data_IF_361498980885
#
_entry.id   IF_361498980885
#
_cell.length_a   1.000
_cell.length_b   1.000
_cell.length_c   1.000
_cell.angle_alpha   90.00
_cell.angle_beta   90.00
_cell.angle_gamma   90.00
#
_symmetry.space_group_name_H-M   'P 1'
#
loop_
_entity.id
_entity.type
_entity.pdbx_description
1 polymer ?
#
# COMPACT_ATOMS: atom_id res chain seq x y z
N UNK A 1 -5.99 31.17 0.42
CA UNK A 1 -5.99 30.96 2.06
C UNK A 1 -7.01 30.45 2.89
N UNK A 2 -7.11 29.12 3.05
CA UNK A 2 -8.08 28.11 3.57
C UNK A 2 -8.20 27.94 4.88
N UNK A 3 -8.37 28.63 6.03
CA UNK A 3 -7.79 28.41 7.67
C UNK A 3 -8.70 27.64 8.08
N UNK A 4 -9.78 27.60 7.75
CA UNK A 4 -11.17 26.59 8.52
C UNK A 4 -10.69 25.34 8.19
N UNK A 5 -10.43 25.40 6.65
CA UNK A 5 -10.09 23.42 6.13
C UNK A 5 -8.91 23.18 6.50
N UNK A 6 -8.51 23.90 6.22
CA UNK A 6 -6.76 23.56 6.63
C UNK A 6 -6.91 22.67 8.45
N UNK A 7 -7.62 23.34 9.45
CA UNK A 7 -7.56 23.02 10.59
C UNK A 7 -8.68 21.51 10.63
N UNK A 8 -9.81 21.62 9.82
CA UNK A 8 -10.68 20.76 10.19
C UNK A 8 -9.96 19.29 9.42
N UNK A 9 -9.32 19.52 8.37
CA UNK A 9 -8.74 18.33 7.67
C UNK A 9 -7.44 17.66 8.35
N UNK A 10 -6.69 18.76 9.31
CA UNK A 10 -5.49 18.22 10.36
C UNK A 10 -6.62 17.05 11.21
N UNK A 11 -7.29 17.47 12.06
CA UNK A 11 -8.15 17.15 13.18
C UNK A 11 -9.03 15.81 12.40
N UNK A 12 -9.53 15.54 11.11
CA UNK A 12 -10.06 14.49 10.59
C UNK A 12 -8.87 13.20 9.99
N UNK A 13 -8.09 13.56 9.83
CA UNK A 13 -6.99 12.69 9.35
C UNK A 13 -6.66 12.54 10.67
N UNK A 14 -5.89 13.26 11.60
CA UNK A 14 -5.21 12.56 12.93
C UNK A 14 -6.63 11.39 13.84
N UNK A 15 -7.83 11.50 13.69
CA UNK A 15 -8.62 10.85 14.11
C UNK A 15 -8.98 9.82 13.21
N UNK A 16 -8.42 9.97 11.92
CA UNK A 16 -8.71 8.43 11.25
C UNK A 16 -7.38 7.38 11.46
N UNK A 17 -6.04 7.99 11.46
CA UNK A 17 -5.00 7.47 11.92
C UNK A 17 -5.55 6.65 13.89
N UNK A 18 -6.04 7.67 14.38
CA UNK A 18 -6.27 6.78 15.78
C UNK A 18 -7.53 5.46 15.19
N UNK A 19 -8.53 5.74 14.60
CA UNK A 19 -8.94 4.82 14.03
C UNK A 19 -8.57 3.43 13.20
N UNK A 20 -7.96 3.51 12.84
CA UNK A 20 -6.28 3.02 12.38
C UNK A 20 -5.80 1.72 13.41
N UNK A 21 -5.42 2.99 14.32
CA UNK A 21 -4.71 1.77 15.15
C UNK A 21 -3.22 2.69 15.28
N UNK A 22 -2.81 3.63 14.83
CA UNK A 22 -1.91 4.49 14.97
C UNK A 22 -1.55 5.39 15.90
N UNK A 23 -0.57 5.85 16.90
CA UNK A 23 -0.75 6.43 17.64
C UNK A 23 -0.55 7.53 17.29
N UNK A 24 -0.57 8.87 18.64
CA UNK A 24 -0.74 10.01 18.38
C UNK A 24 0.39 11.04 18.07
N UNK A 25 1.86 9.90 18.21
CA UNK A 25 2.99 10.63 18.31
C UNK A 25 3.46 11.17 17.08
N UNK A 26 3.19 9.95 15.70
CA UNK A 26 3.56 10.13 15.04
C UNK A 26 2.48 9.84 14.12
N UNK A 27 2.67 10.67 12.52
CA UNK A 27 1.82 10.00 11.02
C UNK A 27 1.33 11.24 10.69
N UNK A 28 0.89 11.32 9.35
CA UNK A 28 1.13 12.24 8.37
C UNK A 28 -0.47 11.52 7.47
N UNK A 29 -0.68 12.69 6.32
CA UNK A 29 -1.88 12.08 5.65
C UNK A 29 -2.57 13.48 4.85
N UNK A 30 -2.75 13.51 3.94
CA UNK A 30 -3.48 14.35 3.14
C UNK A 30 -4.72 13.73 2.21
N UNK A 31 -5.70 14.68 2.15
CA UNK A 31 -6.77 14.08 0.84
C UNK A 31 -6.53 14.17 -0.46
N UNK A 32 -7.24 13.67 -1.29
CA UNK A 32 -6.56 13.38 -2.60
C UNK A 32 -7.94 13.15 -3.89
N UNK A 33 -7.57 13.51 -4.79
CA UNK A 33 -9.04 13.92 -5.61
C UNK A 33 -8.96 12.42 -6.40
N UNK A 34 -9.58 11.26 -5.21
CA UNK A 34 -9.59 9.73 -5.16
C UNK A 34 -9.06 8.94 -4.90
N UNK A 35 -9.38 7.47 -4.13
CA UNK A 35 -8.43 6.76 -4.06
C UNK A 35 -6.97 6.54 -5.02
N UNK A 36 -7.10 6.33 -6.10
CA UNK A 36 -6.44 5.93 -7.39
C UNK A 36 -5.06 6.72 -7.16
N UNK A 37 -5.18 8.25 -6.89
CA UNK A 37 -4.08 9.22 -6.74
C UNK A 37 -3.56 8.64 -5.54
N UNK A 38 -4.38 8.71 -4.44
CA UNK A 38 -3.69 8.42 -2.90
C UNK A 38 -2.97 6.88 -3.07
N UNK A 39 -3.00 5.84 -3.94
CA UNK A 39 -2.31 4.54 -3.91
C UNK A 39 -1.00 5.25 -4.94
N UNK A 40 -1.21 6.30 -5.37
CA UNK A 40 -0.02 6.69 -6.48
C UNK A 40 1.11 6.98 -5.35
N UNK A 41 0.19 8.27 -4.61
CA UNK A 41 1.18 8.74 -3.21
C UNK A 41 1.92 7.70 -2.70
N UNK A 42 0.90 6.47 -1.84
CA UNK A 42 1.71 5.52 -1.49
C UNK A 42 3.21 5.38 -1.91
N UNK A 43 3.01 4.92 -3.28
CA UNK A 43 4.27 4.19 -4.46
C UNK A 43 5.12 5.59 -3.89
N UNK A 44 5.07 6.59 -4.56
CA UNK A 44 5.85 7.95 -4.39
C UNK A 44 6.56 7.83 -2.98
N UNK A 45 5.88 7.94 -1.53
CA UNK A 45 5.98 7.81 -0.64
C UNK A 45 7.42 6.67 -0.21
N UNK A 46 6.76 5.60 -0.24
CA UNK A 46 7.34 4.38 -0.15
C UNK A 46 8.66 4.23 -1.47
N UNK A 47 8.77 4.65 -2.25
CA UNK A 47 10.38 4.99 -3.26
C UNK A 47 10.90 6.19 -2.58
N UNK A 48 10.40 7.57 -2.45
CA UNK A 48 11.15 8.20 -1.65
C UNK A 48 11.84 8.39 -0.36
N UNK A 49 11.22 6.95 0.30
CA UNK A 49 11.79 6.68 1.73
C UNK A 49 12.78 5.58 1.59
N UNK A 50 13.00 4.72 0.28
CA UNK A 50 14.23 3.89 0.15
C UNK A 50 14.90 4.72 -0.78
N UNK A 51 14.91 5.20 -1.95
CA UNK A 51 15.61 6.15 -2.58
C UNK A 51 14.72 7.27 -3.28
N UNK A 52 15.58 8.43 -2.08
CA UNK A 52 15.40 9.66 -2.27
C UNK A 52 15.58 10.23 -3.29
N UNK A 53 16.95 9.71 -3.71
CA UNK A 53 18.02 10.38 -5.01
C UNK A 53 16.91 10.20 -6.47
N UNK A 54 16.10 9.73 -6.20
CA UNK A 54 15.17 9.46 -7.38
C UNK A 54 14.58 10.58 -8.11
N UNK A 55 14.12 11.62 -6.63
CA UNK A 55 13.77 12.66 -6.68
C UNK A 55 14.60 13.47 -7.76
N UNK A 56 15.73 13.73 -7.67
CA UNK A 56 16.56 14.83 -8.22
C UNK A 56 17.79 13.67 -10.05
N UNK A 57 17.86 12.41 -9.65
CA UNK A 57 18.19 11.99 -10.46
C UNK A 57 17.13 10.83 -11.34
N UNK A 58 16.17 10.77 -11.20
CA UNK A 58 15.34 9.67 -11.76
C UNK A 58 15.14 8.48 -11.85
N UNK A 59 14.50 7.90 -12.23
CA UNK A 59 14.48 6.51 -12.05
C UNK A 59 15.53 5.86 -12.42
N UNK A 60 16.34 6.19 -13.64
CA UNK A 60 17.34 5.49 -14.32
C UNK A 60 18.77 5.48 -13.20
N UNK A 61 18.88 6.39 -11.92
CA UNK A 61 19.89 6.12 -11.39
C UNK A 61 20.17 5.30 -10.67
N UNK A 62 18.63 4.39 -10.25
CA UNK A 62 18.85 3.61 -9.17
C UNK A 62 18.65 2.21 -9.92
N UNK A 63 18.61 0.66 -9.18
CA UNK A 63 18.32 -0.35 -9.44
C UNK A 63 16.74 -0.13 -9.79
N UNK A 64 16.48 -1.06 -10.82
CA UNK A 64 15.15 -1.78 -11.11
C UNK A 64 14.34 -2.32 -9.66
N UNK A 65 13.37 -1.01 -9.54
CA UNK A 65 12.64 -1.64 -8.46
C UNK A 65 10.89 -1.87 -8.98
N UNK A 66 10.49 -3.07 -7.80
CA UNK A 66 9.84 -3.71 -8.07
C UNK A 66 8.22 -3.65 -7.34
N UNK A 67 7.27 -3.56 -7.05
CA UNK A 67 5.93 -3.34 -6.27
C UNK A 67 5.00 -4.78 -6.54
N UNK A 68 4.98 -5.17 -5.66
CA UNK A 68 3.31 -6.30 -5.27
C UNK A 68 2.05 -6.07 -5.13
N UNK A 69 1.20 -6.57 -5.62
CA UNK A 69 -0.24 -6.24 -5.78
C UNK A 69 -0.87 -7.64 -5.80
N UNK A 70 -2.41 -7.89 -5.60
CA UNK A 70 -3.19 -8.91 -5.65
C UNK A 70 -3.61 -8.99 -7.33
N UNK A 71 -3.57 -10.02 -7.84
CA UNK A 71 -4.36 -10.03 -8.79
C UNK A 71 -5.66 -9.42 -8.92
N UNK A 72 -6.42 -9.41 -7.65
CA UNK A 72 -7.65 -8.97 -8.19
C UNK A 72 -7.48 -6.90 -7.35
N UNK A 73 -6.37 -6.65 -7.03
CA UNK A 73 -6.42 -5.58 -6.34
C UNK A 73 -7.01 -4.38 -7.66
N UNK A 74 -6.84 -3.29 -7.13
CA UNK A 74 -7.60 -1.97 -8.18
C UNK A 74 -6.36 -2.15 -9.32
N UNK A 75 -6.33 -1.57 -10.61
CA UNK A 75 -5.97 -1.31 -11.25
C UNK A 75 -5.17 -0.23 -11.37
N UNK A 76 -5.49 0.72 -10.28
CA UNK A 76 -4.69 1.84 -9.93
C UNK A 76 -3.08 1.46 -10.13
N UNK A 77 -3.17 0.29 -9.20
CA UNK A 77 -1.26 0.07 -8.80
C UNK A 77 -0.53 0.33 -10.03
N UNK A 78 -1.07 -0.77 -10.90
CA UNK A 78 -0.67 -0.83 -12.58
C UNK A 78 -0.09 0.44 -12.56
N UNK A 79 -1.34 1.74 -13.42
CA UNK A 79 -1.86 2.68 -13.78
C UNK A 79 0.10 3.58 -13.18
N UNK A 80 -0.08 3.20 -11.83
CA UNK A 80 1.05 4.22 -10.34
C UNK A 80 2.18 4.13 -10.79
N UNK A 81 2.44 2.55 -11.20
CA UNK A 81 3.43 1.92 -12.00
C UNK A 81 3.81 2.49 -12.88
N UNK A 82 2.94 2.47 -14.19
CA UNK A 82 3.60 3.47 -15.40
C UNK A 82 3.68 4.63 -15.33
N UNK A 83 2.48 5.01 -14.87
CA UNK A 83 2.62 6.83 -14.58
C UNK A 83 4.13 7.11 -14.03
N UNK A 84 4.57 6.85 -12.68
CA UNK A 84 5.70 6.97 -11.72
C UNK A 84 7.19 6.42 -12.49
N UNK A 85 7.42 5.67 -13.51
CA UNK A 85 8.05 5.10 -14.33
C UNK A 85 8.88 4.00 -14.13
N UNK A 86 8.44 3.45 -13.29
CA UNK A 86 8.40 1.95 -12.73
C UNK A 86 8.34 0.84 -14.00
N UNK A 87 7.61 1.32 -15.16
CA UNK A 87 6.73 0.25 -15.88
C UNK A 87 6.12 -0.97 -15.25
N UNK A 88 4.85 -1.26 -16.19
CA UNK A 88 4.04 -2.13 -15.74
C UNK A 88 4.40 -3.40 -15.21
N UNK A 89 5.53 -3.99 -16.21
CA UNK A 89 6.45 -5.50 -16.03
C UNK A 89 6.56 -5.35 -14.87
N UNK A 90 7.14 -4.72 -13.69
CA UNK A 90 7.37 -4.53 -12.13
C UNK A 90 6.29 -4.05 -11.33
N UNK A 91 5.43 -4.40 -11.63
CA UNK A 91 4.31 -4.33 -11.31
C UNK A 91 3.99 -5.92 -11.15
N UNK A 92 4.08 -6.96 -10.22
CA UNK A 92 3.93 -7.89 -9.90
C UNK A 92 2.80 -8.42 -9.47
N UNK A 93 2.11 -9.53 -10.49
CA UNK A 93 0.99 -9.47 -9.45
C UNK A 93 0.83 -11.20 -8.66
N UNK A 94 0.53 -10.50 -7.38
CA UNK A 94 0.60 -11.97 -6.35
C UNK A 94 -0.37 -13.15 -6.68
N UNK A 95 -0.64 -14.10 -6.97
CA UNK A 95 -1.75 -15.28 -7.00
C UNK A 95 -2.53 -15.36 -5.44
N UNK A 96 -4.00 -15.03 -6.20
CA UNK A 96 -5.33 -15.43 -5.60
C UNK A 96 -5.82 -16.27 -4.75
N UNK A 97 -6.01 -17.05 -3.83
CA UNK A 97 -7.03 -17.88 -3.68
C UNK A 97 -8.52 -18.03 -3.68
N UNK A 98 -9.47 -18.98 -3.96
CA UNK A 98 -10.58 -19.23 -4.43
C UNK A 98 -11.60 -18.18 -3.50
N UNK A 99 -11.04 -17.21 -2.43
CA UNK A 99 -11.51 -16.53 -1.78
C UNK A 99 -11.39 -15.22 -2.49
N UNK A 100 -10.21 -14.95 -3.23
CA UNK A 100 -9.99 -13.72 -4.02
C UNK A 100 -8.84 -12.79 -2.92
N UNK A 101 -8.61 -13.82 -1.84
CA UNK A 101 -7.24 -13.57 -1.36
C UNK A 101 -6.37 -13.46 -1.77
N UNK A 102 -4.92 -12.35 -1.47
CA UNK A 102 -3.66 -13.04 -1.67
C UNK A 102 -3.05 -13.97 -0.90
N UNK A 103 -1.97 -15.07 -1.29
CA UNK A 103 -1.56 -16.53 -0.98
C UNK A 103 0.02 -15.62 -0.38
N UNK A 104 -0.04 -15.62 0.75
CA UNK A 104 1.10 -14.77 0.98
C UNK A 104 2.98 -15.74 0.87
N UNK A 105 2.47 -17.01 0.36
CA UNK A 105 3.47 -17.82 0.33
C UNK A 105 3.87 -17.39 -1.65
N UNK A 106 3.10 -17.49 -1.69
CA UNK A 106 3.33 -16.68 -3.58
C UNK A 106 4.20 -14.92 -3.51
N UNK A 107 3.25 -14.14 -2.37
CA UNK A 107 4.53 -13.28 -2.47
C UNK A 107 5.64 -13.25 -1.99
N UNK A 108 6.45 -13.87 -1.19
CA UNK A 108 7.71 -14.51 -0.23
C UNK A 108 8.24 -14.77 -1.81
N UNK A 109 7.68 -16.24 -2.78
CA UNK A 109 8.51 -16.69 -3.92
C UNK A 109 8.76 -15.50 -4.85
N UNK A 110 7.62 -14.44 -4.84
CA UNK A 110 7.93 -13.57 -5.74
C UNK A 110 9.13 -12.70 -5.46
N UNK A 111 9.04 -12.33 -3.93
CA UNK A 111 9.89 -11.26 -3.45
C UNK A 111 11.32 -12.07 -3.99
N UNK A 112 11.43 -13.16 -3.26
CA UNK A 112 13.20 -13.92 -3.79
C UNK A 112 13.04 -13.93 -4.92
N UNK A 113 12.27 -14.39 -6.22
CA UNK A 113 12.24 -14.25 -7.50
C UNK A 113 13.25 -12.93 -8.00
N UNK A 114 12.13 -12.24 -7.86
CA UNK A 114 12.54 -10.82 -8.02
C UNK A 114 14.10 -10.14 -7.48
N UNK A 115 14.76 -10.63 -6.29
CA UNK A 115 16.10 -10.69 -5.52
C UNK A 115 16.93 -11.39 -6.78
N UNK A 116 16.46 -12.79 -6.87
CA UNK A 116 17.57 -13.29 -7.91
C UNK A 116 17.60 -12.90 -9.33
N UNK A 117 16.90 -12.09 -9.88
CA UNK A 117 17.15 -11.28 -10.64
C UNK A 117 17.72 -9.75 -10.88
N UNK A 118 18.28 -9.82 -9.79
CA UNK A 118 18.64 -8.39 -9.20
C UNK A 118 17.80 -7.21 -8.81
N UNK A 119 17.05 -7.40 -9.66
CA UNK A 119 15.86 -6.71 -8.87
C UNK A 119 15.80 -6.06 -6.73
N UNK A 120 15.11 -5.10 -6.95
CA UNK A 120 15.04 -4.31 -5.50
C UNK A 120 13.78 -4.86 -5.34
N UNK A 121 12.68 -5.43 -4.76
CA UNK A 121 11.40 -5.28 -3.91
C UNK A 121 11.70 -4.35 -2.98
N UNK A 122 10.33 -3.24 -3.72
CA UNK A 122 10.07 -2.21 -2.79
C UNK A 122 8.76 -2.01 -1.72
N UNK A 123 7.99 -2.79 -2.59
CA UNK A 123 6.30 -2.21 -1.79
C UNK A 123 5.84 -3.20 -2.14
N UNK A 124 4.50 -3.67 -0.99
CA UNK A 124 3.37 -4.65 -1.12
C UNK A 124 2.20 -3.56 -0.79
N UNK A 125 1.24 -3.59 -2.03
CA UNK A 125 -0.45 -3.20 -2.50
C UNK A 125 -0.89 -4.51 -1.69
N UNK A 126 -1.70 -4.51 0.11
CA UNK A 126 -2.57 -5.16 0.59
C UNK A 126 -4.04 -4.84 -0.05
N UNK A 127 -4.95 -5.26 -0.67
CA UNK A 127 -6.32 -5.11 -0.66
C UNK A 127 -7.26 -5.28 0.51
N UNK A 128 -7.78 -4.04 1.42
CA UNK A 128 -8.53 -4.48 2.21
C UNK A 128 -10.20 -4.13 1.71
N UNK A 129 -10.98 -5.47 0.82
CA UNK A 129 -11.84 -5.12 0.68
C UNK A 129 -12.11 -4.62 -1.02
N UNK A 130 -11.67 -5.81 -1.76
CA UNK A 130 -11.28 -5.96 -3.37
C UNK A 130 -12.76 -5.31 -4.25
N UNK A 131 -12.57 -4.65 -5.25
CA UNK A 131 -13.51 -4.05 -5.68
C UNK A 131 -15.02 -5.27 -6.36
N UNK A 132 -14.55 -6.73 -6.59
CA UNK A 132 -15.41 -7.38 -7.64
C UNK A 132 -15.95 -8.22 -6.42
N UNK A 133 -15.28 -9.09 -5.57
CA UNK A 133 -15.66 -9.76 -4.58
C UNK A 133 -15.57 -9.46 -3.02
N UNK A 134 -15.02 -8.13 -2.87
CA UNK A 134 -15.20 -7.48 -1.51
C UNK A 134 -14.30 -8.20 -0.31
N UNK A 135 -12.55 -8.89 -1.02
CA UNK A 135 -11.89 -9.92 -0.23
C UNK A 135 -11.07 -8.70 0.84
N UNK A 136 -10.35 -9.68 1.28
CA UNK A 136 -9.47 -8.44 2.14
C UNK A 136 -8.91 -9.85 2.35
N UNK A 137 -7.61 -9.09 1.63
CA UNK A 137 -6.03 -9.63 2.13
C UNK A 137 -5.57 -10.14 3.47
N UNK A 138 -4.65 -10.75 3.63
CA UNK A 138 -4.14 -11.69 4.90
C UNK A 138 -3.06 -10.62 5.57
N UNK A 139 -3.23 -9.59 5.82
CA UNK A 139 -2.87 -8.21 6.33
C UNK A 139 -1.47 -8.63 7.17
N UNK A 140 -1.56 -9.29 8.44
CA UNK A 140 -0.64 -9.94 9.22
C UNK A 140 -0.15 -10.31 8.83
N UNK A 141 0.30 -11.46 7.70
CA UNK A 141 0.78 -12.44 7.44
C UNK A 141 1.41 -11.41 6.16
N UNK A 142 1.10 -10.22 5.43
CA UNK A 142 1.72 -9.97 4.55
C UNK A 142 2.77 -8.84 5.21
N UNK A 143 2.21 -8.34 6.47
CA UNK A 143 2.72 -7.85 6.93
C UNK A 143 4.26 -8.14 7.97
N UNK A 144 4.03 -9.54 8.40
CA UNK A 144 5.28 -10.45 8.63
C UNK A 144 6.37 -10.69 7.47
N UNK A 145 5.60 -10.49 6.39
CA UNK A 145 6.80 -10.51 4.75
C UNK A 145 7.52 -9.39 4.73
N UNK A 146 6.83 -8.47 4.45
CA UNK A 146 7.07 -6.54 4.59
C UNK A 146 8.42 -6.54 5.84
N UNK A 147 7.93 -6.67 6.95
CA UNK A 147 9.05 -6.62 8.02
C UNK A 147 10.29 -7.50 8.04
N UNK A 148 10.24 -9.01 7.52
CA UNK A 148 11.50 -9.96 7.49
C UNK A 148 12.22 -9.32 6.20
N UNK A 149 11.60 -8.60 5.25
CA UNK A 149 12.22 -8.46 3.86
C UNK A 149 12.79 -6.77 3.79
N UNK A 150 12.18 -6.22 4.38
CA UNK A 150 12.31 -4.46 4.70
C UNK A 150 11.37 -3.90 3.31
N UNK A 151 10.03 -4.19 3.58
CA UNK A 151 9.43 -3.64 2.10
C UNK A 151 8.50 -2.67 2.82
N UNK A 152 7.65 -1.65 1.98
CA UNK A 152 7.07 -1.08 2.60
C UNK A 152 5.60 -1.53 2.26
N UNK A 153 4.85 -1.62 3.27
CA UNK A 153 3.51 -2.24 3.20
C UNK A 153 2.38 -0.73 3.17
N UNK A 154 1.69 -1.12 2.08
CA UNK A 154 0.58 -0.21 1.71
C UNK A 154 -0.88 -0.82 1.69
N UNK A 155 -1.72 -0.36 2.34
CA UNK A 155 -3.23 -1.18 2.64
C UNK A 155 -4.34 0.01 1.91
N UNK A 156 -5.04 -1.03 0.33
CA UNK A 156 -5.99 -0.23 -0.01
C UNK A 156 -6.94 -0.54 0.67
N UNK A 157 -7.50 0.76 1.57
CA UNK A 157 -8.57 0.48 2.24
C UNK A 157 -9.78 1.35 1.76
N UNK A 158 -9.50 1.77 0.51
CA UNK A 158 -10.80 2.88 -0.41
C UNK A 158 -12.20 2.06 -0.29
N UNK A 159 -12.57 1.05 -0.59
CA UNK A 159 -13.68 0.12 0.14
C UNK A 159 -14.05 0.07 1.48
N UNK A 160 -12.94 -0.86 1.82
CA UNK A 160 -12.91 -1.47 2.99
C UNK A 160 -12.79 -1.07 4.26
N UNK A 161 -12.45 0.29 4.33
CA UNK A 161 -11.99 1.08 5.33
C UNK A 161 -13.32 1.37 6.07
N UNK A 162 -14.36 1.68 5.71
CA UNK A 162 -15.86 2.11 6.48
C UNK A 162 -16.05 0.65 7.43
N UNK A 163 -15.26 -0.13 7.21
CA UNK A 163 -15.65 -1.20 8.19
C UNK A 163 -14.82 -1.06 9.49
N UNK A 164 -13.98 -0.43 9.33
CA UNK A 164 -12.99 0.38 10.52
C UNK A 164 -13.54 1.05 11.85
N UNK A 165 -15.06 1.46 11.36
CA UNK A 165 -16.10 2.25 11.95
C UNK A 165 -17.12 0.90 12.60
N UNK A 166 -16.87 -0.22 12.53
CA UNK A 166 -17.49 -1.36 13.15
C UNK A 166 -16.84 -1.80 14.23
N UNK A 167 -17.38 -1.96 15.02
CA UNK A 167 -16.90 -2.52 16.01
C UNK A 167 -17.21 -4.29 15.61
N UNK A 168 -18.37 -4.36 15.25
CA UNK A 168 -18.66 -5.98 14.62
C UNK A 168 -17.68 -6.36 13.31
N UNK A 169 -17.39 -5.35 12.52
CA UNK A 169 -16.62 -5.95 11.43
C UNK A 169 -15.16 -5.24 11.37
N UNK A 170 -14.35 -4.55 11.88
CA UNK A 170 -13.23 -3.88 11.80
C UNK A 170 -12.12 -4.94 11.92
N UNK A 171 -12.47 -6.32 12.71
CA UNK A 171 -11.15 -7.37 12.91
C UNK A 171 -11.26 -8.27 11.21
N UNK A 172 -11.74 -7.82 10.02
CA UNK A 172 -11.46 -8.28 8.87
C UNK A 172 -9.68 -7.28 8.29
N UNK A 173 -9.85 -6.17 8.80
CA UNK A 173 -8.60 -5.42 8.94
C UNK A 173 -8.00 -5.80 9.75
N UNK A 174 -7.00 -6.77 10.85
CA UNK A 174 -6.51 -6.55 11.34
C UNK A 174 -5.04 -6.68 11.18
N UNK A 175 -4.07 -6.77 11.81
CA UNK A 175 -2.63 -6.00 11.29
C UNK A 175 -2.73 -4.67 10.48
N UNK A 176 -3.99 -3.82 10.20
CA UNK A 176 -3.56 -2.47 9.77
C UNK A 176 -2.85 -1.51 10.34
N UNK A 177 -3.06 -2.00 11.40
CA UNK A 177 -1.81 -0.87 12.48
C UNK A 177 -0.69 -0.94 11.95
N UNK A 178 -0.28 -2.22 11.86
CA UNK A 178 1.40 -2.34 11.70
C UNK A 178 2.08 -2.11 10.08
N UNK A 179 0.91 -0.88 9.35
CA UNK A 179 1.63 -0.99 7.85
C UNK A 179 1.70 0.15 7.73
N UNK A 180 2.63 1.01 6.47
CA UNK A 180 3.10 2.25 6.16
C UNK A 180 2.29 3.13 5.70
N UNK A 181 1.45 3.08 5.33
CA UNK A 181 0.57 3.68 4.57
C UNK A 181 -1.02 3.48 4.48
N UNK A 182 -2.17 3.55 4.85
CA UNK A 182 -3.72 3.43 4.25
C UNK A 182 -3.91 4.48 3.42
#
# INVERSE_FOLDING_TARGET
>A
IAPVFVLMEQITLRKMREIIGWSNKDGDGIFSPGGAISNMYSVMAARYKYFPEVKTKGMAAVPKLVLFTSEHSHYSIKKAGSALGFGTENVILIKCNERGKIIPADLEAKILEAKQKGHVPLYVNATAGTTVYGAFDPIEEIADICEKYNLWLHVDAAWGGGLLMSRKHRHKLNGIERVNSV
#
